data_IF_145584819955
#
_entry.id   IF_145584819955
#
_cell.length_a   1.000
_cell.length_b   1.000
_cell.length_c   1.000
_cell.angle_alpha   90.00
_cell.angle_beta   90.00
_cell.angle_gamma   90.00
#
_symmetry.space_group_name_H-M   'P 1'
#
loop_
_entity.id
_entity.type
_entity.pdbx_description
1 polymer ?
#
# COMPACT_ATOMS: atom_id res chain seq x y z
N UNK A 1 -8.71 21.07 51.58
CA UNK A 1 -8.69 19.90 51.26
C UNK A 1 -9.76 20.12 50.43
N UNK A 2 -11.09 20.45 50.08
CA UNK A 2 -11.50 20.14 48.55
C UNK A 2 -10.84 20.31 47.28
N UNK A 3 -10.28 21.90 46.94
CA UNK A 3 -9.37 21.87 45.86
C UNK A 3 -8.65 21.03 45.58
N UNK A 4 -7.80 20.30 46.64
CA UNK A 4 -6.50 19.19 46.52
C UNK A 4 -7.57 18.38 46.19
N UNK A 5 -8.84 17.79 46.60
CA UNK A 5 -8.91 16.47 45.88
C UNK A 5 -9.54 16.35 44.43
N UNK A 6 -10.13 17.78 43.88
CA UNK A 6 -10.36 18.51 42.78
C UNK A 6 -9.33 17.60 41.66
N UNK A 7 -8.06 18.37 41.91
CA UNK A 7 -7.09 18.30 41.33
C UNK A 7 -6.70 16.63 41.17
N UNK A 8 -6.22 15.94 42.12
CA UNK A 8 -6.58 14.49 42.64
C UNK A 8 -7.30 13.53 41.29
N UNK A 9 -8.70 14.37 41.90
CA UNK A 9 -9.35 13.39 40.75
C UNK A 9 -9.24 13.69 38.81
N UNK A 10 -8.91 14.82 38.62
CA UNK A 10 -8.83 15.60 37.48
C UNK A 10 -7.64 14.86 36.89
N UNK A 11 -6.26 14.61 37.84
CA UNK A 11 -5.23 14.27 37.48
C UNK A 11 -5.21 12.79 36.64
N UNK A 12 -6.44 12.09 38.03
CA UNK A 12 -6.75 10.53 37.75
C UNK A 12 -7.57 10.22 36.83
N UNK A 13 -8.78 11.02 36.26
CA UNK A 13 -9.17 11.00 34.88
C UNK A 13 -8.35 11.47 33.84
N UNK A 14 -7.52 12.17 33.86
CA UNK A 14 -6.78 12.68 32.57
C UNK A 14 -5.69 11.11 32.95
N UNK A 15 -4.93 10.69 33.51
CA UNK A 15 -4.20 9.28 33.21
C UNK A 15 -5.29 8.07 32.80
N UNK A 16 -6.43 7.88 33.27
CA UNK A 16 -7.17 6.88 32.63
C UNK A 16 -7.62 7.14 31.05
N UNK A 17 -7.80 8.07 30.91
CA UNK A 17 -8.43 8.55 29.98
C UNK A 17 -6.91 8.28 28.60
N UNK A 18 -5.57 8.48 29.07
CA UNK A 18 -4.35 8.05 28.30
C UNK A 18 -4.23 6.63 28.02
N UNK A 19 -4.67 5.77 29.09
CA UNK A 19 -4.53 4.33 29.15
C UNK A 19 -5.58 3.88 28.29
N UNK A 20 -6.77 4.24 28.11
CA UNK A 20 -7.59 3.14 27.77
C UNK A 20 -8.40 3.25 26.35
N UNK A 21 -8.05 3.94 25.68
CA UNK A 21 -8.63 4.06 24.24
C UNK A 21 -7.72 4.16 22.67
N UNK A 22 -7.43 2.58 22.36
CA UNK A 22 -6.42 2.68 21.40
C UNK A 22 -7.83 2.67 20.32
N UNK A 23 -7.70 3.03 19.73
CA UNK A 23 -8.37 2.82 17.72
C UNK A 23 -7.41 2.36 16.87
N UNK A 24 -8.41 1.69 16.17
CA UNK A 24 -7.28 0.86 14.41
C UNK A 24 -7.89 1.61 13.71
N UNK A 25 -6.83 1.70 12.82
CA UNK A 25 -7.27 2.21 11.61
C UNK A 25 -6.32 1.33 10.83
N UNK A 26 -7.00 1.32 9.18
CA UNK A 26 -6.87 0.14 8.49
C UNK A 26 -6.88 0.73 7.10
N UNK A 27 -5.51 0.74 6.69
CA UNK A 27 -5.48 0.81 5.23
C UNK A 27 -5.04 -0.05 4.42
N UNK A 28 -5.98 -0.40 2.97
CA UNK A 28 -5.60 -0.80 2.18
C UNK A 28 -4.90 -0.81 1.20
N UNK A 29 -4.43 -1.85 0.15
CA UNK A 29 -3.50 -1.69 -1.27
C UNK A 29 -3.20 -2.80 -1.70
N UNK A 30 -2.86 -3.34 -3.08
CA UNK A 30 -2.57 -4.19 -3.39
C UNK A 30 -1.32 -3.88 -3.79
N UNK A 31 -0.47 -5.55 -3.67
CA UNK A 31 0.84 -5.90 -3.69
C UNK A 31 1.38 -6.61 -4.71
N UNK A 32 2.20 -7.08 -4.91
CA UNK A 32 2.92 -8.57 -5.86
C UNK A 32 2.41 -9.66 -4.50
N UNK A 33 1.79 -10.85 -5.03
CA UNK A 33 2.04 -12.15 -4.29
C UNK A 33 3.36 -12.33 -4.20
N UNK A 34 3.44 -12.97 -2.31
CA UNK A 34 4.69 -13.34 -2.03
C UNK A 34 5.51 -14.62 -3.06
N UNK A 35 4.28 -15.08 -3.03
CA UNK A 35 4.82 -15.71 -4.20
C UNK A 35 5.55 -15.96 -5.48
N UNK A 36 5.33 -14.73 -6.23
CA UNK A 36 5.71 -14.21 -6.94
C UNK A 36 6.84 -13.45 -6.79
N UNK A 37 7.41 -12.99 -5.83
CA UNK A 37 8.58 -12.26 -5.32
C UNK A 37 10.20 -12.92 -5.73
N UNK A 38 10.13 -14.05 -6.25
CA UNK A 38 11.07 -15.00 -6.15
C UNK A 38 11.89 -14.60 -7.47
N UNK A 39 11.48 -13.40 -8.30
CA UNK A 39 11.69 -13.06 -9.57
C UNK A 39 12.89 -11.94 -9.47
N UNK A 40 14.13 -11.78 -10.39
CA UNK A 40 15.26 -10.89 -10.13
C UNK A 40 14.98 -9.41 -9.95
N UNK A 41 13.54 -9.07 -10.55
CA UNK A 41 12.80 -7.76 -10.44
C UNK A 41 12.56 -7.16 -9.71
N UNK A 42 12.28 -8.04 -7.90
CA UNK A 42 12.48 -7.72 -7.13
C UNK A 42 13.19 -6.75 -6.41
N UNK A 43 14.70 -7.43 -6.83
CA UNK A 43 16.11 -6.64 -6.74
C UNK A 43 16.56 -5.09 -6.79
N UNK A 44 15.26 -4.67 -7.82
CA UNK A 44 15.27 -3.58 -8.30
C UNK A 44 14.36 -2.52 -8.10
N UNK A 45 12.96 -2.83 -7.74
CA UNK A 45 11.64 -2.63 -8.25
C UNK A 45 10.77 -3.28 -7.62
N UNK A 46 10.08 -2.52 -7.10
CA UNK A 46 8.50 -2.79 -6.09
C UNK A 46 7.12 -2.68 -7.20
N UNK A 47 6.29 -3.44 -7.21
CA UNK A 47 4.83 -2.77 -7.75
C UNK A 47 3.73 -2.50 -6.98
N UNK A 48 2.99 -1.75 -6.95
CA UNK A 48 2.29 -1.35 -5.90
C UNK A 48 0.63 -1.01 -6.45
N UNK A 49 -0.22 -1.18 -5.99
CA UNK A 49 -1.77 -0.84 -6.70
C UNK A 49 -2.05 0.18 -5.45
N UNK A 50 -2.57 1.50 -5.94
CA UNK A 50 -3.32 2.03 -4.94
C UNK A 50 -5.36 1.83 -4.75
N UNK A 51 -5.69 2.08 -4.11
CA UNK A 51 -7.01 1.82 -4.44
C UNK A 51 -7.56 3.29 -4.30
N UNK A 52 -8.94 3.59 -5.09
CA UNK A 52 -9.62 4.55 -4.98
C UNK A 52 -9.61 5.75 -3.99
N UNK A 53 -10.32 4.65 -3.41
CA UNK A 53 -9.98 4.70 -1.14
C UNK A 53 -9.58 3.35 -0.29
N UNK A 54 -8.31 3.79 0.09
CA UNK A 54 -7.62 3.01 0.67
C UNK A 54 -8.25 2.98 2.28
N UNK A 55 -9.05 3.05 2.55
CA UNK A 55 -10.00 2.87 4.00
C UNK A 55 -11.19 1.54 3.60
N UNK A 56 -11.70 1.73 1.99
CA UNK A 56 -12.26 1.07 2.00
C UNK A 56 -11.83 -0.25 1.13
N UNK A 57 -11.90 -1.50 1.72
CA UNK A 57 -11.69 -2.84 1.33
C UNK A 57 -11.95 -3.04 0.29
N UNK A 58 -13.08 -2.59 -0.40
CA UNK A 58 -14.14 -2.55 -1.48
C UNK A 58 -13.62 -2.01 -2.73
N UNK A 59 -13.13 -0.92 -2.37
CA UNK A 59 -12.72 0.27 -3.39
C UNK A 59 -11.99 -0.67 -4.57
N UNK A 60 -12.08 -0.05 -6.14
CA UNK A 60 -11.71 -0.05 -6.77
C UNK A 60 -10.09 0.11 -6.78
N UNK A 61 -8.83 -0.49 -7.85
CA UNK A 61 -7.47 -0.19 -7.81
C UNK A 61 -7.67 1.03 -8.71
N UNK A 62 -6.97 2.42 -8.53
CA UNK A 62 -6.97 3.31 -8.90
C UNK A 62 -5.90 3.39 -9.90
N UNK A 63 -4.68 2.85 -9.45
CA UNK A 63 -3.41 2.79 -10.36
C UNK A 63 -2.84 1.81 -10.00
N UNK A 64 -2.06 0.88 -11.07
CA UNK A 64 -0.93 0.10 -10.20
C UNK A 64 0.22 0.74 -10.91
N UNK A 65 1.52 0.67 -10.07
CA UNK A 65 2.71 1.45 -10.63
C UNK A 65 3.75 0.58 -10.13
N UNK A 66 5.05 0.67 -11.01
CA UNK A 66 6.09 0.85 -10.87
C UNK A 66 7.29 1.38 -9.97
N UNK A 67 7.78 0.90 -9.15
CA UNK A 67 8.76 2.11 -8.15
C UNK A 67 9.97 1.62 -7.95
N UNK A 68 10.90 2.40 -7.73
CA UNK A 68 12.79 2.07 -7.53
C UNK A 68 12.49 1.43 -6.09
N UNK A 69 13.46 0.44 -5.91
CA UNK A 69 13.81 0.21 -4.25
C UNK A 69 14.78 0.60 -3.52
N UNK A 70 14.77 2.01 -3.03
CA UNK A 70 15.97 1.97 -2.44
C UNK A 70 16.20 1.28 -0.51
N UNK A 71 16.51 -0.34 -0.38
CA UNK A 71 17.01 -0.59 0.17
C UNK A 71 17.99 0.46 1.00
N UNK A 72 17.96 0.44 2.95
CA UNK A 72 18.74 1.15 3.53
C UNK A 72 20.10 0.98 3.08
N UNK A 73 20.62 2.38 2.81
CA UNK A 73 21.94 2.66 2.37
C UNK A 73 22.36 2.20 0.94
N UNK A 74 21.84 1.25 0.17
CA UNK A 74 22.35 1.03 -1.15
C UNK A 74 21.27 1.18 -2.46
N UNK A 75 21.11 2.06 -2.69
CA UNK A 75 20.66 2.70 -3.59
C UNK A 75 20.83 1.65 -4.96
N UNK A 76 19.73 0.41 -5.09
CA UNK A 76 19.37 -0.59 -6.11
C UNK A 76 19.39 0.12 -7.35
N UNK A 77 18.71 1.01 -7.47
CA UNK A 77 18.04 1.73 -8.64
C UNK A 77 17.23 3.24 -8.50
N UNK A 78 18.15 4.25 -8.98
CA UNK A 78 16.97 5.58 -9.25
C UNK A 78 15.92 5.65 -10.30
N UNK A 79 16.14 5.21 -11.24
CA UNK A 79 14.63 5.08 -12.31
C UNK A 79 14.38 4.12 -12.70
N UNK A 80 13.01 3.53 -12.97
CA UNK A 80 12.19 2.75 -13.53
C UNK A 80 11.62 3.22 -14.41
N UNK A 81 11.06 2.56 -15.40
CA UNK A 81 10.29 3.26 -16.66
C UNK A 81 9.77 1.58 -17.67
N UNK A 82 8.22 2.13 -17.86
CA UNK A 82 7.56 0.84 -18.64
C UNK A 82 8.15 1.14 -20.06
N UNK A 83 8.92 0.39 -21.04
CA UNK A 83 9.06 0.70 -22.41
C UNK A 83 7.91 0.35 -23.06
N UNK A 84 6.75 -0.28 -22.73
CA UNK A 84 5.52 -0.24 -23.27
C UNK A 84 4.57 0.63 -23.10
N UNK A 85 3.81 1.12 -24.36
CA UNK A 85 2.99 2.42 -24.24
C UNK A 85 1.70 1.67 -23.76
N UNK A 86 1.55 0.48 -23.56
CA UNK A 86 0.20 -0.57 -23.26
C UNK A 86 0.65 -1.92 -22.50
N UNK A 87 -0.15 -1.05 -21.65
CA UNK A 87 -0.11 -2.99 -20.39
C UNK A 87 -1.20 -3.99 -20.58
N UNK A 88 -1.12 -4.78 -20.90
CA UNK A 88 -2.25 -5.75 -20.90
C UNK A 88 -2.49 -6.46 -19.16
N UNK A 89 -3.50 -6.04 -19.38
CA UNK A 89 -4.35 -6.41 -18.04
C UNK A 89 -5.14 -7.77 -18.36
N UNK A 90 -5.32 -8.73 -17.32
CA UNK A 90 -6.02 -10.13 -17.56
C UNK A 90 -6.64 -9.94 -16.16
N UNK A 91 -8.41 -9.88 -16.37
CA UNK A 91 -8.98 -9.61 -15.47
C UNK A 91 -10.39 -10.51 -15.37
N UNK A 92 -10.73 -11.45 -14.45
CA UNK A 92 -12.08 -11.90 -14.64
C UNK A 92 -12.41 -12.53 -15.88
N UNK A 93 -11.36 -13.73 -16.65
CA UNK A 93 -11.23 -14.00 -17.92
C UNK A 93 -11.26 -13.01 -18.92
N UNK A 94 -11.21 -11.95 -19.33
CA UNK A 94 -10.97 -10.62 -19.80
C UNK A 94 -9.95 -10.04 -19.97
N UNK A 95 -9.25 -9.88 -21.54
CA UNK A 95 -8.16 -8.89 -20.89
C UNK A 95 -8.39 -7.18 -21.78
N UNK A 96 -7.74 -6.61 -21.23
CA UNK A 96 -7.84 -4.71 -20.92
C UNK A 96 -6.09 -4.86 -21.56
N UNK A 97 -6.21 -3.67 -22.17
CA UNK A 97 -5.02 -3.41 -23.05
C UNK A 97 -5.01 -1.75 -22.35
N UNK A 98 -4.29 -0.82 -20.95
CA UNK A 98 -4.46 0.35 -20.42
C UNK A 98 -3.37 1.05 -21.09
N UNK A 99 -3.26 2.36 -21.24
CA UNK A 99 -2.68 3.19 -21.45
C UNK A 99 -1.17 3.37 -20.59
N UNK A 100 -0.07 3.22 -20.59
CA UNK A 100 0.98 3.89 -19.63
C UNK A 100 0.72 5.17 -19.30
N UNK A 101 0.58 5.82 -18.42
CA UNK A 101 0.57 7.10 -17.51
C UNK A 101 1.90 8.02 -18.39
N UNK A 102 1.64 9.00 -18.15
CA UNK A 102 3.03 10.23 -18.49
C UNK A 102 4.35 9.94 -17.75
N UNK A 103 4.05 9.68 -16.95
CA UNK A 103 5.35 9.31 -15.74
C UNK A 103 6.15 7.96 -16.49
N UNK A 104 5.73 6.95 -17.27
CA UNK A 104 5.96 5.99 -17.52
C UNK A 104 6.19 4.48 -16.59
N UNK A 105 5.31 4.87 -15.89
CA UNK A 105 5.52 3.80 -13.97
C UNK A 105 4.13 3.14 -13.41
N UNK A 106 3.06 3.75 -14.23
CA UNK A 106 1.89 3.27 -13.76
C UNK A 106 0.97 3.37 -14.83
N UNK A 107 0.01 2.49 -14.86
CA UNK A 107 -1.30 2.38 -15.42
C UNK A 107 -2.60 2.34 -14.43
N UNK A 108 -3.63 3.64 -14.92
CA UNK A 108 -4.43 4.07 -14.20
C UNK A 108 -6.36 3.23 -14.85
N UNK A 109 -6.40 2.12 -14.53
CA UNK A 109 -7.45 1.42 -15.09
C UNK A 109 -8.33 2.30 -14.67
N UNK A 110 -9.03 2.96 -13.33
CA UNK A 110 -9.90 3.45 -12.95
C UNK A 110 -9.97 4.58 -13.71
N UNK A 111 -9.31 5.37 -14.46
CA UNK A 111 -9.73 7.00 -15.17
C UNK A 111 -10.07 6.25 -16.71
N UNK A 112 -9.46 4.97 -16.91
CA UNK A 112 -10.04 4.36 -18.25
C UNK A 112 -11.54 3.79 -17.71
N UNK A 113 -12.22 3.62 -17.04
CA UNK A 113 -13.18 3.13 -16.93
C UNK A 113 -13.13 1.79 -16.42
N UNK A 114 -12.21 1.00 -16.17
CA UNK A 114 -11.66 -0.50 -15.69
C UNK A 114 -12.03 -0.57 -14.34
N UNK A 115 -12.59 -0.71 -13.54
CA UNK A 115 -13.15 -1.73 -12.55
C UNK A 115 -11.99 -3.03 -12.04
N UNK A 116 -11.15 -2.62 -11.60
CA UNK A 116 -9.95 -4.07 -11.32
C UNK A 116 -10.28 -4.22 -9.70
N UNK A 117 -10.35 -5.32 -9.46
CA UNK A 117 -9.88 -5.76 -7.86
C UNK A 117 -8.86 -7.29 -7.84
N UNK A 118 -9.02 -7.70 -6.74
CA UNK A 118 -7.84 -8.63 -6.35
C UNK A 118 -7.97 -9.77 -7.34
N UNK A 119 -6.86 -10.40 -7.73
CA UNK A 119 -6.99 -11.28 -8.65
C UNK A 119 -7.01 -11.14 -9.99
N UNK A 120 -6.23 -9.65 -10.32
CA UNK A 120 -5.89 -9.00 -11.40
C UNK A 120 -4.35 -9.55 -12.02
N UNK A 121 -4.35 -9.92 -13.21
CA UNK A 121 -3.17 -10.33 -13.50
C UNK A 121 -2.42 -8.97 -14.19
N UNK A 122 -1.50 -8.56 -14.38
CA UNK A 122 -0.63 -7.49 -15.29
C UNK A 122 0.68 -7.73 -15.94
N UNK A 123 0.62 -7.87 -17.00
CA UNK A 123 1.33 -8.16 -17.82
C UNK A 123 2.88 -6.79 -18.40
N UNK A 124 3.29 -6.28 -17.14
CA UNK A 124 4.35 -5.16 -17.34
C UNK A 124 5.43 -5.26 -18.46
N UNK A 125 5.73 -6.50 -19.03
CA UNK A 125 6.80 -6.74 -19.73
C UNK A 125 8.19 -6.49 -19.48
N UNK A 126 8.51 -5.68 -20.49
CA UNK A 126 10.57 -4.87 -20.25
C UNK A 126 10.26 -3.36 -19.72
N UNK A 127 10.70 -3.50 -18.62
CA UNK A 127 11.10 -2.35 -17.79
C UNK A 127 12.77 -2.13 -17.39
N UNK A 128 12.99 -0.46 -18.42
CA UNK A 128 14.12 0.16 -18.39
C UNK A 128 14.73 0.53 -16.53
N UNK A 129 15.64 0.05 -16.34
CA UNK A 129 16.61 0.21 -15.05
C UNK A 129 17.69 1.24 -15.26
N UNK A 130 17.58 2.05 -14.54
CA UNK A 130 18.77 3.18 -14.84
C UNK A 130 19.07 3.54 -16.13
N UNK A 131 18.32 3.99 -17.14
CA UNK A 131 18.75 3.93 -18.57
C UNK A 131 19.91 2.88 -19.14
N UNK A 132 20.13 1.92 -18.19
CA UNK A 132 21.15 0.39 -18.72
C UNK A 132 20.52 -0.59 -18.38
N UNK A 133 20.17 -0.85 -17.97
CA UNK A 133 19.41 -2.02 -18.15
C UNK A 133 17.93 -2.77 -18.20
N UNK A 134 17.82 -3.27 -18.99
CA UNK A 134 16.07 -3.95 -19.42
C UNK A 134 16.34 -5.22 -18.82
N UNK A 135 14.78 -5.35 -17.70
CA UNK A 135 14.71 -6.10 -16.79
C UNK A 135 13.14 -6.85 -17.53
N UNK A 136 12.49 -8.11 -17.62
CA UNK A 136 11.37 -8.93 -18.19
C UNK A 136 10.79 -8.88 -16.86
N UNK A 137 9.45 -8.68 -16.64
CA UNK A 137 8.79 -8.68 -15.98
C UNK A 137 8.02 -10.07 -15.74
N UNK A 138 7.98 -10.79 -15.35
CA UNK A 138 6.99 -11.77 -15.41
C UNK A 138 5.30 -11.11 -15.08
N UNK A 139 4.53 -11.99 -15.94
CA UNK A 139 2.42 -12.10 -15.17
C UNK A 139 2.80 -11.28 -13.68
N UNK A 140 2.28 -10.37 -13.51
CA UNK A 140 2.19 -10.31 -11.50
C UNK A 140 0.72 -10.69 -11.48
N UNK A 141 0.48 -11.39 -10.62
CA UNK A 141 -0.92 -11.19 -9.87
C UNK A 141 -1.21 -10.38 -8.62
N UNK A 142 -2.02 -9.24 -8.42
CA UNK A 142 -2.08 -8.09 -7.19
C UNK A 142 -2.64 -8.88 -6.10
N UNK A 143 -2.40 -9.32 -4.71
CA UNK A 143 -3.03 -9.17 -3.59
C UNK A 143 -3.21 -8.54 -3.03
N UNK A 144 -4.38 -8.56 -2.48
CA UNK A 144 -4.96 -7.60 -1.00
C UNK A 144 -3.99 -7.45 -0.28
N UNK A 145 -3.39 -6.88 0.16
CA UNK A 145 -2.44 -5.98 1.32
C UNK A 145 -3.36 -5.43 2.37
N UNK A 146 -3.58 -5.49 4.01
CA UNK A 146 -4.23 -4.48 5.00
C UNK A 146 -2.73 -4.14 5.72
N UNK A 147 -2.71 -2.30 6.13
CA UNK A 147 -1.96 -2.03 7.03
C UNK A 147 -2.43 -1.44 8.57
N UNK A 148 -2.44 -2.18 9.49
CA UNK A 148 -3.04 -1.59 10.61
C UNK A 148 -2.59 -1.32 11.62
N UNK A 149 -3.04 -0.14 12.19
CA UNK A 149 -1.91 0.95 12.82
C UNK A 149 -3.10 1.01 13.96
N UNK A 150 -2.60 0.96 15.26
CA UNK A 150 -3.31 1.76 16.52
C UNK A 150 -2.84 2.87 16.93
N UNK A 151 -3.82 3.54 17.54
CA UNK A 151 -3.59 4.74 17.98
C UNK A 151 -4.14 5.48 19.18
N UNK A 152 -3.78 6.23 19.91
CA UNK A 152 -4.84 7.01 20.89
C UNK A 152 -5.49 8.17 20.19
N UNK A 153 -6.86 8.14 20.16
CA UNK A 153 -7.32 9.18 19.73
C UNK A 153 -7.53 10.84 20.31
N UNK A 154 -7.11 10.92 21.73
CA UNK A 154 -6.75 11.58 22.61
C UNK A 154 -5.70 12.64 22.34
N UNK A 155 -5.07 11.44 22.71
CA UNK A 155 -3.20 11.85 22.46
C UNK A 155 -3.21 12.81 21.03
N UNK A 156 -3.39 11.87 20.41
CA UNK A 156 -3.81 12.43 18.19
C UNK A 156 -3.98 13.83 18.62
N UNK A 157 -5.45 13.88 19.39
CA UNK A 157 -6.17 15.43 19.62
C UNK A 157 -4.48 16.35 20.03
N UNK A 158 -4.09 15.89 20.78
CA UNK A 158 -2.56 16.48 21.71
C UNK A 158 -1.64 16.97 20.55
N UNK A 159 -1.58 16.38 19.26
CA UNK A 159 -0.88 16.54 18.56
C UNK A 159 0.49 15.54 19.33
N UNK A 160 0.43 14.21 19.79
CA UNK A 160 1.32 13.23 20.71
C UNK A 160 1.20 11.98 19.49
N UNK A 161 2.03 11.66 18.87
CA UNK A 161 2.07 10.69 18.04
C UNK A 161 2.01 9.25 18.96
N UNK A 162 1.09 8.55 18.77
CA UNK A 162 1.45 7.27 19.69
C UNK A 162 0.92 5.97 18.36
N UNK A 163 1.18 6.14 17.83
CA UNK A 163 0.74 5.03 16.37
C UNK A 163 1.89 4.70 16.32
N UNK A 164 1.16 3.26 16.17
CA UNK A 164 1.87 1.64 16.24
C UNK A 164 1.53 0.88 15.40
N UNK A 165 2.61 0.30 14.35
CA UNK A 165 2.16 -0.50 13.50
C UNK A 165 1.73 -2.27 14.04
N UNK A 166 0.35 -2.47 14.31
CA UNK A 166 -0.02 -3.67 14.40
C UNK A 166 0.13 -4.70 13.26
N UNK A 167 -0.30 -4.50 12.32
CA UNK A 167 -0.08 -5.88 11.55
C UNK A 167 0.14 -4.76 9.94
N UNK A 168 0.99 -5.85 9.55
CA UNK A 168 1.34 -5.41 7.52
C UNK A 168 1.55 -6.93 7.06
N UNK A 169 0.81 -7.01 6.00
CA UNK A 169 0.57 -8.13 4.98
C UNK A 169 -0.84 -8.26 4.31
N UNK A 170 -0.67 -9.48 3.75
CA UNK A 170 -1.73 -10.40 3.07
C UNK A 170 -3.49 -10.11 3.78
N UNK A 171 -4.35 -9.78 3.32
CA UNK A 171 -5.97 -9.21 3.87
C UNK A 171 -6.12 -10.75 4.32
N UNK A 172 -6.06 -11.67 3.47
CA UNK A 172 -6.16 -13.15 3.81
C UNK A 172 -5.98 -14.03 5.25
N UNK A 173 -4.50 -13.33 5.54
CA UNK A 173 -3.71 -13.95 6.31
C UNK A 173 -4.00 -12.67 8.04
N UNK A 174 -4.49 -11.90 7.87
CA UNK A 174 -4.86 -10.92 8.97
C UNK A 174 -6.19 -11.50 9.35
N UNK A 175 -6.09 -12.37 10.94
CA UNK A 175 -6.99 -12.90 12.26
C UNK A 175 -7.03 -11.50 12.71
N UNK A 176 -7.90 -10.57 12.51
CA UNK A 176 -8.59 -9.00 13.28
C UNK A 176 -8.89 -9.92 14.88
N UNK A 177 -8.36 -8.83 15.77
CA UNK A 177 -9.02 -8.81 16.80
C UNK A 177 -10.16 -7.80 16.89
#
# INVERSE_FOLDING_TARGET
MKKLLIKLVAVVIIIFSFTGCYALSKKYSYKVNPSDNSSNFSKYMGIYGALTDSYDKDSPIESVSIYPINFSNKKTSEKVELLSNKIKVVYKGKEYYLKTAKNKRSILPYEEGIILKEGAIVYFGKVKVDDKMIIEIPPIRLKKFVHVTSYNPIADGLNIDTTKDVYEGPLDEYKGR
#
